data_IF_925660057520
#
_entry.id   IF_925660057520
#
_cell.length_a   1.000
_cell.length_b   1.000
_cell.length_c   1.000
_cell.angle_alpha   90.00
_cell.angle_beta   90.00
_cell.angle_gamma   90.00
#
_symmetry.space_group_name_H-M   'P 1'
#
loop_
_entity.id
_entity.type
_entity.pdbx_description
1 polymer ?
#
# COMPACT_ATOMS: atom_id res chain seq x y z
N UNK A 1 -7.55 -23.76 17.26
CA UNK A 1 -7.70 -22.78 16.37
C UNK A 1 -6.68 -22.24 15.53
N UNK A 2 -7.00 -22.13 14.03
CA UNK A 2 -5.46 -20.83 13.19
C UNK A 2 -6.05 -19.78 13.54
N UNK A 3 -3.96 -19.33 13.68
CA UNK A 3 -3.93 -17.76 14.02
C UNK A 3 -4.98 -16.72 12.84
N UNK A 4 -5.92 -16.22 13.47
CA UNK A 4 -6.90 -15.62 12.97
C UNK A 4 -6.37 -14.54 11.98
N UNK A 5 -5.33 -14.22 11.53
CA UNK A 5 -4.64 -13.75 10.84
C UNK A 5 -4.75 -14.70 9.00
N UNK A 6 -4.84 -15.74 9.59
CA UNK A 6 -5.65 -17.35 8.27
C UNK A 6 -7.15 -16.33 7.98
N UNK A 7 -7.75 -15.87 8.09
CA UNK A 7 -8.63 -15.43 8.13
C UNK A 7 -9.39 -14.32 6.64
N UNK A 8 -7.56 -13.81 6.65
CA UNK A 8 -7.95 -12.50 5.71
C UNK A 8 -7.32 -12.72 4.42
N UNK A 9 -6.05 -13.71 4.91
CA UNK A 9 -4.94 -13.55 3.87
C UNK A 9 -5.81 -14.86 2.85
N UNK A 10 -5.51 -14.67 1.52
CA UNK A 10 -5.15 -15.90 0.43
C UNK A 10 -4.27 -16.97 1.17
N UNK A 11 -5.33 -17.91 0.24
CA UNK A 11 -4.34 -19.35 1.07
C UNK A 11 -2.69 -19.49 0.98
N UNK A 12 -2.56 -18.59 -0.20
CA UNK A 12 -0.56 -19.03 -0.50
C UNK A 12 -1.01 -17.68 -1.25
N UNK A 13 -0.33 -16.46 0.03
CA UNK A 13 -0.09 -14.68 -0.22
C UNK A 13 0.89 -14.71 -1.19
N UNK A 14 2.29 -15.48 -1.05
CA UNK A 14 3.09 -15.51 -1.93
C UNK A 14 3.12 -16.02 -3.10
N UNK A 15 2.24 -16.77 -3.62
CA UNK A 15 2.04 -17.41 -5.19
C UNK A 15 1.18 -16.16 -5.46
N UNK A 16 0.71 -15.56 -4.94
CA UNK A 16 -0.62 -14.33 -5.19
C UNK A 16 0.21 -12.93 -5.92
N UNK A 17 0.91 -12.85 -4.79
CA UNK A 17 2.01 -11.95 -4.65
C UNK A 17 3.08 -11.98 -5.89
N UNK A 18 3.40 -13.22 -5.85
CA UNK A 18 4.86 -13.42 -7.27
C UNK A 18 3.57 -13.53 -8.86
N UNK A 19 2.42 -13.81 -8.99
CA UNK A 19 1.88 -13.64 -9.69
C UNK A 19 1.51 -12.61 -10.53
N UNK A 20 1.12 -11.34 -9.58
CA UNK A 20 0.52 -10.30 -9.47
C UNK A 20 2.32 -9.52 -9.78
N UNK A 21 3.20 -9.49 -9.62
CA UNK A 21 4.52 -9.49 -9.45
C UNK A 21 4.72 -9.60 -11.28
N UNK A 22 4.94 -10.83 -11.40
CA UNK A 22 5.16 -10.95 -12.76
C UNK A 22 4.47 -10.69 -14.09
N UNK A 23 3.20 -10.59 -13.89
CA UNK A 23 2.25 -10.01 -14.50
C UNK A 23 2.44 -8.42 -15.05
N UNK A 24 2.52 -7.50 -14.07
CA UNK A 24 2.80 -6.09 -14.15
C UNK A 24 4.08 -5.85 -15.13
N UNK A 25 4.94 -6.57 -14.31
CA UNK A 25 6.22 -6.83 -14.87
C UNK A 25 6.50 -7.21 -16.37
N UNK A 26 5.82 -8.26 -16.94
CA UNK A 26 5.60 -8.51 -18.58
C UNK A 26 4.90 -7.77 -19.04
N UNK A 27 3.70 -7.07 -18.33
CA UNK A 27 2.73 -6.10 -19.48
C UNK A 27 3.54 -5.12 -19.49
N UNK A 28 4.59 -4.41 -18.47
CA UNK A 28 5.82 -3.10 -18.75
C UNK A 28 6.42 -3.98 -19.69
N UNK A 29 7.39 -4.94 -20.15
CA UNK A 29 8.26 -5.61 -21.15
C UNK A 29 7.25 -4.85 -22.01
N UNK A 30 6.36 -5.58 -22.18
CA UNK A 30 5.44 -5.73 -23.38
C UNK A 30 4.80 -4.11 -24.30
N UNK A 31 4.73 -3.54 -23.25
CA UNK A 31 4.48 -1.90 -23.65
C UNK A 31 5.91 -0.83 -23.71
N UNK A 32 6.97 -1.30 -23.97
CA UNK A 32 8.50 -0.96 -24.60
C UNK A 32 8.68 0.17 -25.74
N UNK A 33 7.47 -0.44 -26.80
CA UNK A 33 7.36 0.47 -27.85
C UNK A 33 6.56 0.89 -28.30
N UNK A 34 5.54 1.06 -27.23
CA UNK A 34 4.01 1.19 -27.29
C UNK A 34 3.70 2.80 -27.47
N UNK A 35 2.88 3.47 -28.00
CA UNK A 35 1.75 4.75 -27.84
C UNK A 35 1.66 5.27 -26.44
N UNK A 36 2.25 6.41 -26.31
CA UNK A 36 1.64 6.62 -24.93
C UNK A 36 -0.03 6.64 -24.25
N UNK A 37 -0.94 6.97 -25.78
CA UNK A 37 -2.11 6.58 -25.03
C UNK A 37 -2.49 5.26 -25.09
N UNK A 38 -1.57 3.98 -25.31
CA UNK A 38 -1.98 2.82 -24.84
C UNK A 38 -1.59 2.13 -23.43
N UNK A 39 -0.43 3.24 -23.15
CA UNK A 39 0.62 3.27 -21.61
C UNK A 39 -0.73 3.73 -20.59
N UNK A 40 -0.90 4.85 -21.00
CA UNK A 40 -1.88 5.28 -20.23
C UNK A 40 -3.04 4.80 -20.24
N UNK A 41 -3.72 4.17 -20.84
CA UNK A 41 -4.99 3.32 -21.07
C UNK A 41 -4.79 2.41 -20.18
N UNK A 42 -3.50 1.49 -20.06
CA UNK A 42 -3.70 0.30 -19.73
C UNK A 42 -2.95 0.58 -18.23
N UNK A 43 -2.37 1.48 -17.43
CA UNK A 43 -1.77 2.34 -16.81
C UNK A 43 -3.34 2.19 -15.76
N UNK A 44 -4.33 2.82 -16.36
CA UNK A 44 -5.40 3.19 -15.41
C UNK A 44 -6.55 2.01 -15.45
N UNK A 45 -6.82 1.21 -16.73
CA UNK A 45 -7.56 0.07 -16.47
C UNK A 45 -7.03 -1.45 -16.15
N UNK A 46 -5.71 -1.65 -16.08
CA UNK A 46 -5.06 -2.44 -15.60
C UNK A 46 -3.87 -2.67 -14.64
N UNK A 47 -3.21 -2.00 -14.85
CA UNK A 47 -1.60 -1.64 -14.00
C UNK A 47 -2.41 -0.73 -12.56
N UNK A 48 -3.35 -0.34 -12.79
CA UNK A 48 -3.38 0.64 -11.22
C UNK A 48 -3.89 -0.65 -10.72
N UNK A 49 -5.13 -1.46 -11.39
CA UNK A 49 -5.21 -2.73 -10.09
C UNK A 49 -4.34 -3.32 -9.66
N UNK A 50 -3.30 -3.67 -10.45
CA UNK A 50 -2.55 -4.76 -10.02
C UNK A 50 -1.34 -3.95 -8.81
N UNK A 51 -0.91 -2.88 -9.29
CA UNK A 51 0.04 -1.78 -7.91
C UNK A 51 -1.22 -1.81 -6.71
N UNK A 52 -2.75 -1.37 -6.75
CA UNK A 52 -3.51 -1.39 -5.79
C UNK A 52 -3.12 -2.73 -4.71
N UNK A 53 -3.28 -4.00 -5.62
CA UNK A 53 -3.30 -5.18 -4.87
C UNK A 53 -1.73 -5.38 -4.26
N UNK A 54 -0.72 -4.72 -5.14
CA UNK A 54 0.48 -4.78 -4.52
C UNK A 54 0.51 -3.86 -3.34
N UNK A 55 0.40 -2.89 -3.06
CA UNK A 55 0.21 -1.95 -1.59
C UNK A 55 -0.44 -2.49 -0.96
N UNK A 56 -1.83 -3.01 -0.97
CA UNK A 56 -2.35 -3.93 0.01
C UNK A 56 -1.63 -5.34 0.52
N UNK A 57 -1.10 -5.73 -0.59
CA UNK A 57 0.11 -7.31 -0.28
C UNK A 57 1.50 -6.23 1.04
N UNK A 58 1.94 -5.29 0.19
CA UNK A 58 2.83 -4.89 1.07
C UNK A 58 2.50 -4.30 2.78
N UNK A 59 1.07 -3.72 2.95
CA UNK A 59 0.25 -3.43 3.86
C UNK A 59 0.26 -4.81 4.76
N UNK A 60 -0.50 -6.18 4.22
CA UNK A 60 -0.61 -6.85 5.24
C UNK A 60 0.81 -7.63 5.53
N UNK A 61 1.92 -7.71 4.51
CA UNK A 61 3.34 -8.22 5.14
C UNK A 61 3.83 -7.63 6.08
N UNK A 62 3.70 -6.17 6.31
CA UNK A 62 3.99 -5.19 7.06
C UNK A 62 3.80 -5.43 8.53
N UNK A 63 2.75 -5.98 8.76
CA UNK A 63 2.09 -7.10 9.72
C UNK A 63 2.64 -7.90 10.06
N UNK A 64 3.95 -8.62 9.19
CA UNK A 64 4.45 -10.01 9.32
C UNK A 64 3.09 -11.01 9.45
N UNK A 65 2.17 -11.01 8.38
CA UNK A 65 1.01 -12.18 8.70
C UNK A 65 0.57 -13.01 7.53
N UNK A 66 1.65 -13.26 6.63
CA UNK A 66 2.29 -14.24 5.83
C UNK A 66 2.77 -14.95 6.27
N UNK A 67 3.58 -14.67 6.98
CA UNK A 67 4.41 -16.05 7.43
C UNK A 67 5.33 -15.32 8.93
N UNK A 68 5.34 -16.52 9.88
CA UNK A 68 5.29 -16.81 11.34
C UNK A 68 7.19 -15.97 11.68
N UNK A 69 7.77 -16.13 10.67
CA UNK A 69 9.06 -15.14 10.53
C UNK A 69 9.21 -14.28 10.01
N UNK A 70 9.40 -12.92 11.03
CA UNK A 70 9.47 -11.71 9.86
C UNK A 70 10.08 -11.41 8.75
N UNK A 71 11.31 -11.81 9.09
CA UNK A 71 12.31 -11.46 7.53
C UNK A 71 12.07 -12.12 6.46
N UNK A 72 11.08 -13.44 6.35
CA UNK A 72 10.45 -13.60 4.79
C UNK A 72 9.12 -12.47 4.57
N UNK A 73 8.40 -12.07 5.53
CA UNK A 73 7.55 -11.18 4.96
C UNK A 73 8.15 -9.84 4.42
N UNK A 74 9.08 -9.30 5.20
CA UNK A 74 10.30 -8.36 4.80
C UNK A 74 10.91 -8.42 3.06
N UNK A 75 11.26 -10.00 2.84
CA UNK A 75 11.67 -10.02 1.64
C UNK A 75 11.03 -10.07 0.73
N UNK A 76 9.35 -11.09 1.11
CA UNK A 76 8.24 -10.84 0.02
C UNK A 76 7.91 -9.35 -0.02
N UNK A 77 7.71 -8.39 0.71
CA UNK A 77 7.43 -6.95 0.80
C UNK A 77 8.88 -6.37 -0.60
N UNK A 78 9.38 -6.59 -0.11
CA UNK A 78 10.78 -6.04 -1.20
C UNK A 78 10.48 -6.43 -2.45
N UNK A 79 10.27 -7.73 -2.54
CA UNK A 79 9.70 -8.50 -4.00
C UNK A 79 8.54 -7.90 -4.39
N UNK A 80 7.54 -7.63 -3.23
CA UNK A 80 6.14 -7.27 -4.09
C UNK A 80 6.17 -5.66 -4.36
N UNK A 81 7.42 -5.13 -3.94
CA UNK A 81 7.63 -3.62 -4.28
C UNK A 81 8.46 -3.49 -5.76
N UNK A 82 8.75 -4.56 -6.31
CA UNK A 82 9.58 -4.54 -7.92
C UNK A 82 9.05 -3.53 -8.57
N UNK A 83 7.55 -4.14 -9.11
CA UNK A 83 6.95 -3.24 -9.78
C UNK A 83 6.08 -2.04 -9.56
N UNK A 84 6.12 -1.65 -8.09
CA UNK A 84 5.84 -0.45 -7.78
C UNK A 84 6.92 1.25 -8.51
N UNK A 85 8.12 0.62 -8.58
CA UNK A 85 9.19 1.59 -9.38
C UNK A 85 9.30 2.67 -8.65
N UNK A 86 8.71 2.50 -6.81
CA UNK A 86 9.11 3.71 -5.94
C UNK A 86 9.49 3.08 -4.54
N UNK A 87 10.46 3.29 -3.19
CA UNK A 87 10.98 3.12 -2.53
C UNK A 87 9.55 2.74 -1.83
N UNK A 88 9.09 2.18 -1.40
CA UNK A 88 7.76 2.07 -0.43
C UNK A 88 7.80 0.96 0.56
N UNK A 89 7.94 -0.62 0.58
CA UNK A 89 7.71 -1.89 1.47
C UNK A 89 8.29 -1.64 3.16
N UNK A 90 9.90 -1.26 2.74
CA UNK A 90 10.86 -1.51 4.33
C UNK A 90 10.27 0.15 5.04
N UNK A 91 9.87 0.97 4.26
CA UNK A 91 9.73 2.47 4.71
C UNK A 91 8.35 2.34 5.24
N UNK A 92 7.36 2.24 4.54
CA UNK A 92 6.21 1.79 4.63
C UNK A 92 6.33 1.08 5.52
N UNK A 93 6.54 0.41 6.22
CA UNK A 93 6.57 -0.63 7.22
C UNK A 93 6.84 -0.28 8.41
N UNK A 94 7.87 0.87 8.65
CA UNK A 94 8.06 1.44 9.61
C UNK A 94 7.29 2.26 10.19
N UNK A 95 6.41 3.58 8.98
CA UNK A 95 5.52 4.49 9.18
C UNK A 95 4.00 3.86 9.69
N UNK A 96 3.71 2.91 9.00
CA UNK A 96 2.60 1.68 8.86
C UNK A 96 2.45 1.76 10.47
N UNK A 97 3.49 0.79 10.83
CA UNK A 97 3.39 0.31 12.19
C UNK A 97 3.08 1.39 13.24
N UNK A 98 3.48 3.04 12.97
CA UNK A 98 3.63 3.52 14.46
C UNK A 98 2.28 4.44 14.08
N UNK A 99 1.75 4.61 12.66
CA UNK A 99 0.10 4.91 12.39
C UNK A 99 -0.91 3.92 13.04
N UNK A 100 -0.49 2.76 13.52
CA UNK A 100 -1.42 2.08 13.90
C UNK A 100 -1.48 1.90 15.44
N UNK A 101 0.11 2.33 15.71
CA UNK A 101 0.29 2.28 17.57
C UNK A 101 -0.28 3.72 18.00
N UNK A 102 -0.05 4.77 17.27
CA UNK A 102 -0.45 6.11 17.35
C UNK A 102 -1.68 6.77 16.82
N UNK A 103 -2.80 5.91 15.95
CA UNK A 103 -3.35 5.69 15.03
C UNK A 103 -4.43 7.58 15.65
N UNK A 104 -4.41 8.62 14.75
CA UNK A 104 -5.12 9.99 15.34
C UNK A 104 -4.57 10.65 16.05
N UNK A 105 -3.63 10.43 16.65
CA UNK A 105 -2.69 11.21 17.38
C UNK A 105 -2.40 12.30 16.37
N UNK A 106 -2.35 13.39 16.53
CA UNK A 106 -2.12 14.39 15.70
C UNK A 106 -0.47 15.08 15.90
N UNK A 107 -0.08 15.53 15.06
CA UNK A 107 1.87 15.20 14.95
C UNK A 107 2.29 13.99 15.36
N UNK A 108 1.93 13.45 15.17
CA UNK A 108 2.45 11.74 15.41
C UNK A 108 2.22 10.80 14.11
N UNK A 109 0.78 10.44 14.16
CA UNK A 109 0.56 9.87 12.88
C UNK A 109 0.37 10.92 11.75
N UNK A 110 1.23 10.36 10.66
CA UNK A 110 1.16 10.82 9.43
C UNK A 110 0.31 11.01 8.45
N UNK A 111 -0.84 10.22 8.73
CA UNK A 111 -1.91 9.81 8.18
C UNK A 111 -2.73 10.63 8.37
N UNK A 112 -2.40 11.68 9.54
CA UNK A 112 -3.83 13.23 9.46
C UNK A 112 -3.16 14.14 9.03
N UNK A 113 -4.00 14.39 7.99
CA UNK A 113 -3.71 15.54 6.42
C UNK A 113 -3.79 17.05 7.49
N UNK A 114 -2.92 17.57 7.26
CA UNK A 114 -3.11 19.00 7.62
C UNK A 114 -4.41 20.47 7.34
N UNK A 115 -5.15 20.60 7.75
CA UNK A 115 -6.34 21.33 6.68
C UNK A 115 -5.57 22.24 5.64
N UNK A 116 -4.36 22.72 5.24
CA UNK A 116 -4.70 22.96 3.93
C UNK A 116 -4.20 21.91 2.78
N UNK A 117 -3.56 20.26 3.49
CA UNK A 117 -3.47 19.09 2.67
C UNK A 117 -4.35 18.59 2.41
N UNK A 118 -5.82 19.01 3.20
CA UNK A 118 -6.64 18.37 2.83
C UNK A 118 -7.93 18.90 1.74
N UNK A 119 -7.25 19.66 1.18
CA UNK A 119 -7.61 20.29 0.02
C UNK A 119 -6.45 19.98 -1.20
N UNK A 120 -5.24 19.76 -1.32
CA UNK A 120 -4.30 19.36 -2.13
C UNK A 120 -4.25 17.65 -2.05
N UNK A 121 -4.85 16.70 -2.93
CA UNK A 121 -4.59 15.45 -3.12
C UNK A 121 -3.37 14.79 -3.65
N UNK A 122 -2.46 15.65 -3.70
CA UNK A 122 -0.80 15.37 -4.30
C UNK A 122 -0.06 15.22 -3.68
N UNK A 123 0.80 13.82 -3.86
CA UNK A 123 2.12 13.57 -2.84
C UNK A 123 1.65 13.25 -1.50
N UNK A 124 0.68 13.00 -0.82
CA UNK A 124 0.47 12.25 0.45
C UNK A 124 1.55 11.26 0.90
N UNK A 125 1.89 10.30 0.29
CA UNK A 125 2.58 8.91 0.35
C UNK A 125 3.68 9.69 0.59
N UNK A 126 4.54 10.76 -0.06
CA UNK A 126 5.48 11.17 0.24
C UNK A 126 5.47 12.22 1.48
N UNK A 127 4.90 12.66 2.20
CA UNK A 127 4.53 13.49 3.27
C UNK A 127 5.43 12.90 4.74
N UNK A 128 5.34 11.47 5.04
CA UNK A 128 5.94 11.31 6.05
C UNK A 128 7.52 10.87 6.06
N UNK A 129 7.98 11.50 5.09
CA UNK A 129 9.58 11.59 4.34
C UNK A 129 10.08 12.56 4.93
N UNK A 130 9.29 13.67 4.07
CA UNK A 130 9.77 15.36 4.48
C UNK A 130 9.50 15.87 6.22
N UNK A 131 8.03 15.34 7.03
CA UNK A 131 7.63 15.69 7.98
C UNK A 131 8.61 15.22 9.47
N UNK A 132 8.95 13.61 8.89
CA UNK A 132 9.19 13.30 9.90
C UNK A 132 10.08 11.97 9.58
N UNK A 133 11.24 12.43 8.90
CA UNK A 133 12.30 11.91 8.21
C UNK A 133 12.91 10.69 9.64
N UNK A 134 12.36 9.11 9.36
CA UNK A 134 12.93 8.30 9.85
C UNK A 134 14.58 7.88 9.91
N UNK A 135 15.07 7.35 10.70
CA UNK A 135 16.57 6.84 10.44
C UNK A 135 16.37 5.27 9.44
N UNK A 136 17.35 5.62 8.51
CA UNK A 136 17.62 4.62 7.12
C UNK A 136 18.67 3.77 7.83
N UNK A 137 18.20 2.87 8.00
CA UNK A 137 18.90 0.97 7.93
C UNK A 137 19.14 0.11 6.91
N UNK A 138 20.27 -0.58 7.36
CA UNK A 138 20.49 -1.79 6.60
C UNK A 138 19.09 -2.23 5.38
N UNK A 139 18.47 -2.47 6.08
CA UNK A 139 16.76 -2.92 5.44
C UNK A 139 16.56 -1.93 4.19
N UNK A 140 16.29 -0.84 4.66
CA UNK A 140 16.22 0.37 3.19
C UNK A 140 17.09 0.63 2.45
N UNK A 141 18.70 0.49 2.59
CA UNK A 141 19.51 0.42 1.88
C UNK A 141 19.58 -0.76 0.90
N UNK A 142 19.41 -2.09 1.38
CA UNK A 142 18.93 -3.37 0.32
C UNK A 142 17.35 -3.01 -0.21
N UNK A 143 16.08 -2.39 0.06
CA UNK A 143 15.52 -2.09 -0.65
C UNK A 143 15.49 -1.37 -1.84
N UNK A 144 16.43 -0.02 -1.36
CA UNK A 144 16.57 0.90 -2.85
C UNK A 144 17.56 0.38 -3.33
N UNK A 145 18.28 -0.71 -2.97
CA UNK A 145 19.24 -1.10 -4.26
C UNK A 145 18.82 -1.74 -5.27
N UNK A 146 18.15 -2.62 -4.66
CA UNK A 146 17.35 -3.53 -5.88
C UNK A 146 16.35 -3.01 -6.25
N UNK A 147 15.77 -2.07 -5.85
CA UNK A 147 14.79 -1.11 -6.27
C UNK A 147 15.35 -0.40 -7.60
N UNK A 148 16.85 0.24 -7.43
CA UNK A 148 16.78 0.83 -8.42
C UNK A 148 18.12 0.24 -9.64
N UNK A 149 18.53 -1.26 -8.74
CA UNK A 149 18.87 -2.34 -9.56
C UNK A 149 17.50 -2.68 -11.13
N UNK A 150 16.35 -2.72 -10.42
CA UNK A 150 15.67 -3.33 -11.55
C UNK A 150 14.58 -2.22 -12.83
N UNK A 151 14.84 -0.80 -11.34
CA UNK A 151 14.40 0.47 -12.58
C UNK A 151 15.25 0.60 -14.10
N UNK A 152 16.68 0.59 -13.25
CA UNK A 152 17.81 0.90 -14.13
C UNK A 152 18.20 -0.24 -15.24
N UNK A 153 17.50 -0.98 -14.90
CA UNK A 153 17.45 -2.77 -15.86
C UNK A 153 15.90 -2.81 -16.95
N UNK A 154 15.26 -2.33 -16.21
CA UNK A 154 14.02 -1.90 -16.92
C UNK A 154 14.09 -0.50 -17.83
N UNK A 155 14.84 0.25 -17.38
CA UNK A 155 14.99 1.00 -18.70
C UNK A 155 16.14 1.29 -19.56
N UNK A 156 16.91 0.47 -19.11
CA UNK A 156 18.54 -0.24 -20.08
C UNK A 156 17.82 -1.37 -21.22
N UNK A 157 17.11 -2.24 -20.89
CA UNK A 157 16.39 -3.01 -21.43
C UNK A 157 15.10 -3.02 -22.16
N UNK A 158 14.37 -2.17 -21.62
CA UNK A 158 12.79 -2.11 -22.23
C UNK A 158 12.59 -0.33 -22.46
N UNK A 159 13.60 0.39 -22.24
CA UNK A 159 13.10 1.34 -22.54
C UNK A 159 12.36 2.40 -21.84
N UNK A 160 12.46 3.64 -21.75
CA UNK A 160 11.75 4.62 -20.42
C UNK A 160 9.80 4.22 -20.41
N UNK A 161 9.51 3.77 -21.68
CA UNK A 161 8.16 3.78 -21.95
C UNK A 161 7.79 2.39 -21.12
N UNK A 162 8.43 1.54 -20.65
CA UNK A 162 8.46 0.25 -19.75
C UNK A 162 8.37 0.80 -18.02
N UNK A 163 8.97 1.75 -17.93
CA UNK A 163 9.66 2.06 -16.58
C UNK A 163 8.29 3.53 -16.25
N UNK A 164 8.22 4.16 -17.55
CA UNK A 164 6.73 4.89 -17.57
C UNK A 164 5.17 4.09 -16.35
N UNK A 165 5.03 3.30 -17.62
CA UNK A 165 3.80 2.69 -17.34
C UNK A 165 4.07 1.91 -16.02
N UNK A 166 5.30 1.67 -15.78
CA UNK A 166 5.29 1.26 -13.79
C UNK A 166 4.66 2.52 -13.24
N UNK A 167 5.36 3.69 -12.89
CA UNK A 167 5.22 4.59 -12.29
C UNK A 167 3.86 5.20 -12.94
N UNK A 168 3.06 5.65 -13.65
CA UNK A 168 2.00 6.01 -13.97
C UNK A 168 0.81 4.73 -13.35
N UNK A 169 0.99 3.44 -13.25
CA UNK A 169 0.09 2.47 -12.36
C UNK A 169 0.38 3.08 -11.13
N UNK A 170 1.30 2.95 -10.48
CA UNK A 170 1.48 3.53 -8.95
C UNK A 170 0.64 4.78 -8.74
N UNK A 171 1.04 5.75 -9.55
CA UNK A 171 0.50 7.03 -9.43
C UNK A 171 -1.39 6.94 -9.40
N UNK A 172 -1.21 6.57 -10.85
CA UNK A 172 -3.29 6.23 -10.59
C UNK A 172 -3.76 5.18 -9.61
N UNK A 173 -3.31 4.10 -9.48
CA UNK A 173 -3.31 3.01 -8.27
C UNK A 173 -3.59 3.46 -6.82
N UNK A 174 -2.73 4.61 -6.35
CA UNK A 174 -2.45 4.93 -5.57
C UNK A 174 -3.37 6.51 -4.95
N UNK A 175 -3.60 6.56 -5.68
CA UNK A 175 -4.73 7.83 -5.55
C UNK A 175 -5.94 8.29 -6.36
N UNK A 176 -5.59 8.73 -7.89
CA UNK A 176 -6.84 8.58 -8.85
C UNK A 176 -7.37 7.69 -9.06
N UNK A 177 -7.76 6.39 -8.57
CA UNK A 177 -8.40 5.08 -9.09
C UNK A 177 -9.29 4.89 -7.77
N UNK A 178 -10.05 4.90 -8.30
CA UNK A 178 -11.69 4.36 -7.23
C UNK A 178 -11.35 3.12 -6.52
N UNK A 179 -10.38 2.57 -6.49
CA UNK A 179 -9.87 1.36 -5.54
C UNK A 179 -8.94 2.17 -4.34
N UNK A 180 -8.35 3.85 -4.76
CA UNK A 180 -8.21 4.34 -3.81
C UNK A 180 -8.84 4.99 -2.95
N UNK A 181 -10.05 4.71 -3.48
CA UNK A 181 -11.14 4.81 -2.57
C UNK A 181 -11.06 4.91 -0.98
N UNK A 182 -10.31 3.19 -0.40
CA UNK A 182 -10.52 2.80 1.09
C UNK A 182 -9.56 3.88 1.43
N UNK A 183 -8.75 4.51 0.65
CA UNK A 183 -7.65 5.28 2.17
C UNK A 183 -8.26 6.46 2.41
N UNK A 184 -9.71 6.72 1.71
CA UNK A 184 -10.60 7.73 2.15
C UNK A 184 -11.61 6.72 2.96
N UNK A 185 -12.04 6.06 3.19
CA UNK A 185 -12.68 5.50 4.06
C UNK A 185 -11.66 4.93 5.38
N UNK A 186 -10.70 5.15 5.60
CA UNK A 186 -9.72 4.80 7.05
C UNK A 186 -9.32 5.80 7.53
N UNK A 187 -9.39 6.88 6.59
CA UNK A 187 -9.45 8.15 7.34
C UNK A 187 -9.54 9.51 7.04
N UNK A 188 -11.03 9.49 6.66
CA UNK A 188 -12.02 10.20 7.24
C UNK A 188 -13.02 9.42 7.89
N UNK A 189 -13.38 10.57 8.95
CA UNK A 189 -15.03 9.71 9.48
C UNK A 189 -15.94 10.20 9.31
N UNK A 190 -17.19 9.60 8.38
CA UNK A 190 -18.12 10.25 8.34
C UNK A 190 -19.37 9.87 9.33
N UNK A 191 -19.05 9.19 10.17
CA UNK A 191 -19.83 8.94 11.49
C UNK A 191 -18.87 9.19 12.92
N UNK A 192 -18.90 10.14 13.88
CA UNK A 192 -18.22 10.32 14.90
C UNK A 192 -17.78 9.29 15.97
N UNK A 193 -18.79 8.72 15.79
CA UNK A 193 -18.83 7.02 16.88
C UNK A 193 -18.39 5.78 15.94
N UNK A 194 -17.85 5.97 14.60
CA UNK A 194 -17.24 4.83 13.64
C UNK A 194 -15.89 5.45 13.12
N UNK A 195 -14.90 4.61 13.59
CA UNK A 195 -13.48 5.05 12.86
C UNK A 195 -12.90 4.47 11.66
N UNK A 196 -13.29 3.44 11.40
CA UNK A 196 -13.35 2.54 10.14
C UNK A 196 -14.69 1.90 9.24
N UNK A 197 -14.46 2.45 8.03
CA UNK A 197 -15.72 1.12 7.62
C UNK A 197 -15.43 0.02 6.94
N UNK A 198 -15.94 -0.82 6.77
CA UNK A 198 -16.17 -2.43 5.67
C UNK A 198 -16.74 -1.91 4.28
N UNK A 199 -15.91 -2.64 3.27
CA UNK A 199 -15.84 -2.84 2.20
C UNK A 199 -16.65 -4.12 2.16
N UNK A 200 -18.18 -4.61 1.64
CA UNK A 200 -18.25 -6.16 1.70
C UNK A 200 -18.47 -6.47 0.09
N UNK A 201 -17.90 -6.04 -0.90
CA UNK A 201 -18.49 -6.27 -2.69
C UNK A 201 -17.12 -7.07 -3.49
N UNK A 202 -17.13 -7.23 -4.44
CA UNK A 202 -16.16 -8.61 -5.48
C UNK A 202 -14.25 -7.70 -5.34
N UNK A 203 -14.56 -6.54 -5.02
CA UNK A 203 -13.03 -6.03 -5.06
C UNK A 203 -12.41 -6.40 -3.96
N UNK A 204 -12.84 -7.31 -2.77
CA UNK A 204 -12.34 -7.78 -1.79
C UNK A 204 -11.24 -8.64 -2.41
N UNK A 205 -11.41 -9.58 -3.27
CA UNK A 205 -10.86 -10.64 -4.24
C UNK A 205 -9.50 -10.14 -4.40
N UNK A 206 -9.48 -8.92 -5.07
CA UNK A 206 -8.67 -8.00 -5.15
C UNK A 206 -8.04 -7.43 -4.35
N UNK A 207 -8.39 -6.89 -3.26
CA UNK A 207 -7.44 -5.97 -2.26
C UNK A 207 -7.84 -6.91 -1.22
N UNK A 208 -7.20 -8.45 -0.75
CA UNK A 208 -6.71 -9.07 0.09
C UNK A 208 -7.90 -8.80 1.37
N UNK A 209 -9.40 -8.98 0.98
CA UNK A 209 -10.18 -8.61 1.71
C UNK A 209 -9.88 -7.74 2.70
N UNK A 210 -9.20 -6.27 2.30
CA UNK A 210 -9.24 -5.49 3.39
C UNK A 210 -10.40 -4.82 3.75
N UNK A 211 -12.03 -4.67 2.81
CA UNK A 211 -12.81 -4.35 3.05
C UNK A 211 -13.46 -5.04 4.24
N UNK A 212 -13.00 -5.88 5.17
CA UNK A 212 -13.57 -6.92 6.28
C UNK A 212 -12.70 -5.65 7.37
N UNK A 213 -12.42 -4.43 7.18
CA UNK A 213 -11.59 -3.48 7.98
C UNK A 213 -12.06 -3.65 9.55
N UNK A 214 -13.58 -3.28 9.96
CA UNK A 214 -14.03 -2.85 11.05
C UNK A 214 -13.32 -4.62 11.85
N UNK A 215 -13.93 -5.89 11.52
CA UNK A 215 -13.38 -7.16 12.14
C UNK A 215 -11.87 -7.63 11.96
N UNK A 216 -11.28 -6.43 11.25
CA UNK A 216 -9.50 -6.68 11.30
C UNK A 216 -9.13 -5.97 12.55
N UNK A 217 -9.48 -4.32 12.69
CA UNK A 217 -9.92 -3.73 13.57
C UNK A 217 -10.07 -3.97 14.89
N UNK A 218 -11.28 -4.44 14.87
CA UNK A 218 -11.48 -5.03 15.92
C UNK A 218 -10.69 -5.94 16.82
N UNK A 219 -10.45 -7.72 16.08
CA UNK A 219 -9.32 -8.32 15.97
C UNK A 219 -8.09 -7.77 16.80
N UNK A 220 -7.65 -6.83 16.60
CA UNK A 220 -6.00 -6.15 16.95
C UNK A 220 -6.51 -5.34 17.82
N UNK A 221 -7.45 -4.76 18.56
CA UNK A 221 -8.26 -3.90 19.24
C UNK A 221 -8.15 -4.71 20.40
N UNK A 222 -8.80 -5.94 20.49
CA UNK A 222 -8.97 -6.94 21.19
C UNK A 222 -7.20 -7.53 22.31
N UNK A 223 -6.00 -7.12 21.34
CA UNK A 223 -4.38 -6.94 22.17
C UNK A 223 -4.15 -5.38 22.47
N UNK A 224 -4.76 -4.74 22.19
CA UNK A 224 -4.65 -3.01 22.92
C UNK A 224 -6.16 -2.50 22.91
N UNK A 225 -6.58 -2.88 25.05
CA UNK A 225 -7.18 -1.93 25.28
C UNK A 225 -6.26 -0.88 26.18
N UNK A 226 -6.52 0.21 25.63
CA UNK A 226 -6.31 1.66 26.67
C UNK A 226 -7.28 2.78 26.27
N UNK A 227 -8.72 2.91 26.83
CA UNK A 227 -8.97 4.22 27.13
C UNK A 227 -9.00 5.53 26.56
N UNK A 228 -10.58 5.53 26.01
CA UNK A 228 -11.12 7.10 26.08
C UNK A 228 -10.79 8.16 25.20
N UNK A 229 -11.35 9.32 24.32
CA UNK A 229 -12.82 8.86 24.34
C UNK A 229 -13.09 10.50 23.40
N UNK A 230 -14.06 10.45 23.32
CA UNK A 230 -15.11 11.73 22.18
C UNK A 230 -14.36 13.15 21.90
N UNK A 231 -14.73 13.53 21.08
CA UNK A 231 -15.35 14.66 20.24
C UNK A 231 -15.96 15.22 19.51
N UNK A 232 -17.13 14.86 18.74
CA UNK A 232 -18.21 15.64 18.02
C UNK A 232 -17.45 16.50 17.18
N UNK A 233 -18.33 16.80 16.03
CA UNK A 233 -19.41 18.09 15.55
C UNK A 233 -18.87 19.07 13.86
N UNK A 234 -19.92 18.87 13.47
CA UNK A 234 -20.33 19.84 12.35
C UNK A 234 -19.72 19.11 10.88
N UNK A 235 -19.58 18.46 9.78
CA UNK A 235 -20.15 19.07 8.84
C UNK A 235 -20.53 17.48 7.63
#
# INVERSE_FOLDING_TARGET
>A
MPPKSALFLPSSPDLVVTLVVFLQLVTATLLHNSGWLNILAIAYYFGSFLNHNLFLAIHELSHNLAFSTPVYNRWLGIFANLPIGVLMSVTFQKYHLEHHRFQRVDGIDMDIPSHAEAHLLFFYALRPLFLKPKPRGCWEFGNLFVQLLLDAGMVYFWSWRSFAYLILSTFVGGGMHPMAGHFISEHYVFNPNQETYSYYGPLNFLTWHIGYHNEYHDSLKYYFKFYIGLIFIYL
#
